data_IF_582002736832
#
_entry.id   IF_582002736832
#
_cell.length_a   1.000
_cell.length_b   1.000
_cell.length_c   1.000
_cell.angle_alpha   90.00
_cell.angle_beta   90.00
_cell.angle_gamma   90.00
#
_symmetry.space_group_name_H-M   'P 1'
#
loop_
_entity.id
_entity.type
_entity.pdbx_description
1 polymer ?
#
# COMPACT_ATOMS: atom_id res chain seq x y z
N UNK A 1 13.02 13.37 12.99
CA UNK A 1 11.96 14.40 13.34
C UNK A 1 11.68 15.72 12.49
N UNK A 2 10.06 15.89 12.71
CA UNK A 2 9.55 16.93 11.53
C UNK A 2 9.11 18.36 12.28
N UNK A 3 9.72 19.57 12.14
CA UNK A 3 9.34 20.67 12.52
C UNK A 3 8.38 21.81 11.84
N UNK A 4 7.30 21.97 11.95
CA UNK A 4 6.41 23.28 10.84
C UNK A 4 6.27 23.79 11.77
N UNK A 5 7.12 25.50 11.17
CA UNK A 5 6.72 26.57 11.63
C UNK A 5 5.51 27.12 11.67
N UNK A 6 4.88 27.97 12.13
CA UNK A 6 3.99 29.28 12.60
C UNK A 6 2.91 29.39 11.51
N UNK A 7 3.77 29.07 10.18
CA UNK A 7 3.23 29.47 9.04
C UNK A 7 2.52 28.05 8.23
N UNK A 8 2.86 26.77 9.05
CA UNK A 8 2.49 25.43 9.00
C UNK A 8 2.80 24.74 7.70
N UNK A 9 4.47 25.39 7.39
CA UNK A 9 5.38 24.79 6.85
C UNK A 9 6.34 23.55 7.41
N UNK A 10 6.48 22.66 7.03
CA UNK A 10 6.75 21.32 7.63
C UNK A 10 8.33 21.09 6.83
N UNK A 11 9.70 21.02 7.96
CA UNK A 11 10.72 20.76 7.09
C UNK A 11 10.99 19.35 7.81
N UNK A 12 11.35 18.37 7.79
CA UNK A 12 12.49 16.93 8.13
C UNK A 12 13.81 17.65 8.18
N UNK A 13 14.05 17.18 9.22
CA UNK A 13 14.90 17.31 10.03
C UNK A 13 15.67 15.77 11.07
N UNK A 14 16.31 15.76 10.49
CA UNK A 14 17.75 14.68 11.21
C UNK A 14 18.88 15.34 12.52
N UNK A 15 19.02 14.05 13.34
CA UNK A 15 19.63 14.75 14.23
C UNK A 15 20.04 13.29 14.45
N UNK A 16 21.47 13.38 14.46
CA UNK A 16 22.64 12.07 14.60
C UNK A 16 23.32 12.78 16.29
N UNK A 17 23.29 11.67 17.42
CA UNK A 17 24.35 12.09 18.36
C UNK A 17 24.95 10.57 18.31
N UNK A 18 26.47 11.07 18.74
CA UNK A 18 27.23 10.20 18.44
C UNK A 18 28.43 10.58 19.82
N UNK A 19 29.10 9.94 20.14
CA UNK A 19 30.42 9.77 21.04
C UNK A 19 31.84 9.51 20.81
N UNK A 20 32.07 9.85 20.08
CA UNK A 20 32.79 9.23 19.45
C UNK A 20 34.51 9.13 20.32
N UNK A 21 34.59 9.94 21.26
CA UNK A 21 35.77 9.74 22.29
C UNK A 21 35.52 9.55 23.43
N UNK A 22 34.32 9.14 24.23
CA UNK A 22 33.61 8.65 25.59
C UNK A 22 33.31 9.44 26.25
N UNK A 23 34.05 11.00 25.96
CA UNK A 23 33.90 11.95 26.60
C UNK A 23 33.17 13.30 26.76
N UNK A 24 32.62 13.16 25.43
CA UNK A 24 31.85 14.77 24.84
C UNK A 24 31.08 13.67 23.51
N UNK A 25 29.46 14.34 23.69
CA UNK A 25 28.30 14.39 22.87
C UNK A 25 28.95 15.02 21.75
N UNK A 26 28.78 14.24 20.55
CA UNK A 26 28.56 15.73 18.98
C UNK A 26 26.91 15.11 18.74
N UNK A 27 26.31 16.34 18.31
CA UNK A 27 25.25 16.69 18.19
C UNK A 27 25.39 17.09 16.70
N UNK A 28 25.10 16.32 15.32
CA UNK A 28 24.76 16.91 14.22
C UNK A 28 23.57 17.23 13.66
N UNK A 29 23.48 18.20 13.43
CA UNK A 29 21.86 18.25 12.60
C UNK A 29 21.67 18.82 11.05
N UNK A 30 20.72 18.25 10.42
CA UNK A 30 20.37 18.31 9.14
C UNK A 30 18.99 19.16 9.04
N UNK A 31 18.88 19.38 8.10
CA UNK A 31 17.62 20.00 7.16
C UNK A 31 17.19 19.85 6.05
N UNK A 32 16.04 19.27 5.62
CA UNK A 32 16.07 19.40 4.23
C UNK A 32 15.58 20.67 3.50
N UNK A 33 16.48 20.50 2.86
CA UNK A 33 16.29 21.41 1.40
C UNK A 33 16.83 21.30 0.02
N UNK A 34 16.02 21.98 -0.96
CA UNK A 34 15.77 21.65 -2.08
C UNK A 34 17.39 21.59 -2.58
N UNK A 35 17.88 21.08 -3.06
CA UNK A 35 19.23 21.10 -4.38
C UNK A 35 18.48 22.28 -5.26
N UNK A 36 19.38 23.37 -5.68
CA UNK A 36 19.10 24.41 -6.73
C UNK A 36 19.69 23.48 -7.88
N UNK A 37 20.59 22.86 -7.89
CA UNK A 37 21.36 22.33 -9.43
C UNK A 37 20.18 21.34 -9.50
N UNK A 38 19.86 20.44 -8.85
CA UNK A 38 19.24 18.86 -9.19
C UNK A 38 17.87 18.75 -8.35
N UNK A 39 17.48 19.88 -8.47
CA UNK A 39 15.83 20.04 -7.99
C UNK A 39 15.66 18.87 -6.61
N UNK A 40 16.65 18.15 -6.67
CA UNK A 40 16.24 17.36 -5.59
C UNK A 40 16.06 17.56 -4.34
N UNK A 41 15.10 17.00 -3.23
CA UNK A 41 15.55 17.25 -1.96
C UNK A 41 16.68 16.65 -0.82
N UNK A 42 17.44 17.26 -0.79
CA UNK A 42 18.53 16.60 -0.12
C UNK A 42 18.53 17.35 1.68
N UNK A 43 19.43 16.39 2.08
CA UNK A 43 20.05 17.10 3.67
C UNK A 43 21.29 17.72 3.73
N UNK A 44 20.81 18.94 4.34
CA UNK A 44 22.09 20.04 4.51
C UNK A 44 22.32 20.59 6.23
N UNK A 45 23.51 20.19 6.60
CA UNK A 45 23.81 20.81 7.65
C UNK A 45 23.59 21.73 8.21
N UNK A 46 23.08 22.22 9.32
CA UNK A 46 22.52 23.21 10.15
C UNK A 46 23.82 23.66 11.44
N UNK A 47 24.22 23.18 11.97
CA UNK A 47 25.39 23.34 13.30
C UNK A 47 27.03 23.13 12.74
N UNK A 48 27.55 23.05 13.07
CA UNK A 48 29.33 23.29 13.23
C UNK A 48 29.61 21.63 13.55
N UNK A 49 28.92 21.09 13.98
CA UNK A 49 29.37 19.62 14.13
C UNK A 49 28.48 18.64 12.57
N UNK A 50 28.02 19.25 12.53
CA UNK A 50 27.45 18.17 11.28
C UNK A 50 27.95 18.76 9.92
N UNK A 51 28.81 20.10 9.93
CA UNK A 51 29.52 20.41 8.59
C UNK A 51 30.70 19.98 8.16
N UNK A 52 31.14 19.20 7.31
CA UNK A 52 32.32 18.44 6.71
C UNK A 52 32.19 17.14 7.31
N UNK A 53 31.25 16.62 8.13
CA UNK A 53 31.05 14.96 8.82
C UNK A 53 31.13 14.06 7.75
N UNK A 54 31.36 13.25 7.51
CA UNK A 54 30.81 11.95 6.70
C UNK A 54 29.62 11.60 6.35
N UNK A 55 29.05 12.31 7.46
CA UNK A 55 27.05 12.32 6.98
C UNK A 55 26.43 13.26 6.12
N UNK A 56 27.43 14.74 6.01
CA UNK A 56 27.06 15.71 5.92
C UNK A 56 27.31 15.91 4.09
N UNK A 57 28.66 15.33 3.68
CA UNK A 57 28.31 14.46 2.28
C UNK A 57 27.64 13.32 1.85
N UNK A 58 27.00 12.65 2.79
CA UNK A 58 26.25 11.80 1.93
C UNK A 58 25.20 11.96 2.36
N UNK A 59 24.42 12.71 2.87
CA UNK A 59 23.05 13.54 2.72
C UNK A 59 22.76 15.06 1.54
N UNK A 60 24.14 15.49 1.17
CA UNK A 60 24.22 16.46 0.51
C UNK A 60 24.13 15.96 -0.87
N UNK A 61 24.71 14.34 -0.92
CA UNK A 61 24.87 14.16 -2.37
C UNK A 61 23.87 12.66 -2.96
N UNK A 62 22.83 12.42 -1.82
CA UNK A 62 21.77 11.45 -1.62
C UNK A 62 20.76 12.15 -1.93
N UNK A 63 19.90 11.73 -2.53
CA UNK A 63 18.60 12.37 -2.22
C UNK A 63 17.75 11.87 -1.17
N UNK A 64 16.94 12.51 -0.57
CA UNK A 64 16.07 11.87 0.42
C UNK A 64 15.09 12.25 0.54
N UNK A 65 13.71 11.19 0.69
CA UNK A 65 12.57 11.32 0.73
C UNK A 65 11.77 11.54 1.78
N UNK A 66 11.26 13.27 1.56
CA UNK A 66 10.75 14.19 2.65
C UNK A 66 9.83 13.49 3.41
N UNK A 67 9.25 12.60 3.11
CA UNK A 67 8.22 11.42 3.82
C UNK A 67 8.37 10.07 3.76
N UNK A 68 8.03 9.28 4.90
CA UNK A 68 7.34 8.01 4.10
C UNK A 68 6.66 7.64 3.20
N UNK A 69 6.75 6.32 2.75
CA UNK A 69 5.96 6.39 1.54
C UNK A 69 4.08 5.97 1.99
N UNK A 70 4.20 5.24 3.38
CA UNK A 70 3.19 5.35 4.40
C UNK A 70 2.35 6.75 4.24
N UNK A 71 3.34 7.73 5.05
CA UNK A 71 2.99 8.63 5.41
C UNK A 71 2.01 9.63 3.84
N UNK A 72 2.94 9.37 3.38
CA UNK A 72 2.48 10.14 2.24
C UNK A 72 0.92 9.47 1.44
N UNK A 73 0.74 8.17 1.47
CA UNK A 73 -0.47 7.39 0.97
C UNK A 73 -1.63 7.78 1.99
N UNK A 74 -1.38 8.11 3.62
CA UNK A 74 -2.30 8.37 4.60
C UNK A 74 -2.86 9.66 3.79
N UNK A 75 -1.71 10.82 3.82
CA UNK A 75 -1.81 12.00 3.33
C UNK A 75 -2.83 12.00 2.41
N UNK A 76 -2.58 11.48 1.37
CA UNK A 76 -3.89 11.20 -0.12
C UNK A 76 -4.82 10.67 0.39
N UNK A 77 -4.84 9.59 0.98
CA UNK A 77 -6.21 9.08 0.80
C UNK A 77 -7.27 9.57 2.00
N UNK A 78 -6.83 10.63 3.11
CA UNK A 78 -7.27 11.11 3.50
C UNK A 78 -8.49 12.29 2.89
N UNK A 79 -7.27 13.16 1.91
CA UNK A 79 -7.49 14.18 1.56
C UNK A 79 -8.54 13.40 -0.22
N UNK A 80 -8.12 12.60 -0.13
CA UNK A 80 -9.52 11.84 -1.08
C UNK A 80 -10.87 11.74 -0.75
N UNK A 81 -10.77 11.04 0.42
CA UNK A 81 -11.57 10.30 0.82
C UNK A 81 -12.18 10.97 2.32
N UNK A 82 -11.55 11.47 3.12
CA UNK A 82 -11.40 11.63 4.64
C UNK A 82 -11.38 10.60 5.31
N UNK A 83 -10.99 9.74 5.29
CA UNK A 83 -11.03 8.84 6.06
C UNK A 83 -9.78 7.70 5.96
N UNK A 84 -9.44 6.72 6.75
CA UNK A 84 -8.28 5.96 7.05
C UNK A 84 -7.57 5.62 5.90
N UNK A 85 -6.73 5.25 6.23
CA UNK A 85 -5.55 4.57 4.91
C UNK A 85 -6.28 3.40 4.93
N UNK A 86 -5.94 2.19 3.62
CA UNK A 86 -6.29 0.62 3.91
C UNK A 86 -5.31 -0.14 4.48
N UNK A 87 -4.12 0.53 4.69
CA UNK A 87 -3.00 -0.44 5.45
C UNK A 87 -3.26 0.15 6.92
N UNK A 88 -4.39 1.09 7.24
CA UNK A 88 -4.30 1.84 8.79
C UNK A 88 -5.51 0.71 9.26
N UNK A 89 -5.98 -0.20 8.66
CA UNK A 89 -7.44 -0.98 8.87
C UNK A 89 -6.91 -2.47 9.90
N UNK A 90 -6.02 -3.01 10.19
CA UNK A 90 -5.86 -3.48 11.02
C UNK A 90 -5.15 -2.86 12.59
N UNK A 91 -4.64 -2.41 12.37
CA UNK A 91 -4.36 -1.97 13.44
C UNK A 91 -5.53 -0.87 14.21
N UNK A 92 -6.77 -0.71 13.20
CA UNK A 92 -7.58 -0.22 14.04
C UNK A 92 -8.44 -0.90 14.50
N UNK A 93 -8.56 -2.05 14.15
CA UNK A 93 -9.05 -3.56 14.23
C UNK A 93 -8.60 -4.13 15.80
N UNK A 94 -7.21 -3.84 15.74
CA UNK A 94 -6.41 -4.28 16.96
C UNK A 94 -6.74 -3.42 17.89
N UNK A 95 -6.71 -1.87 18.03
CA UNK A 95 -7.00 -1.03 18.76
C UNK A 95 -8.87 -0.89 19.25
N UNK A 96 -9.84 -1.40 18.51
CA UNK A 96 -10.93 -1.68 18.63
C UNK A 96 -11.37 -2.85 19.56
N UNK A 97 -10.45 -4.00 19.38
CA UNK A 97 -10.08 -5.06 20.24
C UNK A 97 -9.53 -4.82 21.74
N UNK A 98 -8.82 -4.23 22.01
CA UNK A 98 -8.24 -3.45 23.22
C UNK A 98 -9.28 -3.00 23.70
N UNK A 99 -9.96 -1.59 23.11
CA UNK A 99 -11.31 -0.83 24.04
C UNK A 99 -12.23 -1.91 24.41
N UNK A 100 -12.64 -3.38 23.84
CA UNK A 100 -13.27 -3.97 23.76
C UNK A 100 -13.43 -4.92 24.92
N UNK A 101 -11.74 -5.14 25.21
CA UNK A 101 -11.06 -6.02 26.18
C UNK A 101 -11.20 -5.43 27.32
N UNK A 102 -10.98 -3.79 27.00
CA UNK A 102 -10.85 -2.94 28.26
C UNK A 102 -11.93 -2.87 29.49
N UNK A 103 -12.96 -3.09 28.75
CA UNK A 103 -14.49 -3.38 29.46
C UNK A 103 -15.19 -4.49 29.91
N UNK A 104 -13.91 -5.75 29.45
CA UNK A 104 -14.09 -6.98 30.02
C UNK A 104 -13.21 -7.34 31.55
N UNK A 105 -14.11 -8.17 32.47
CA UNK A 105 -13.71 -8.33 33.61
C UNK A 105 -12.03 -9.14 33.76
N UNK A 106 -11.66 -9.86 32.36
CA UNK A 106 -10.44 -10.59 32.52
C UNK A 106 -9.84 -9.68 31.53
N UNK A 107 -8.52 -8.55 31.79
CA UNK A 107 -7.21 -8.55 31.37
C UNK A 107 -6.42 -9.02 30.84
N UNK A 108 -6.19 -10.14 31.62
CA UNK A 108 -4.92 -11.28 31.04
C UNK A 108 -4.12 -11.61 29.79
N UNK A 109 -5.68 -10.91 28.77
CA UNK A 109 -5.32 -11.41 27.35
C UNK A 109 -4.64 -10.12 26.04
N UNK A 110 -4.16 -9.06 27.22
CA UNK A 110 -3.64 -7.64 26.43
C UNK A 110 -2.60 -7.80 25.40
N UNK A 111 -1.88 -8.91 25.56
CA UNK A 111 -0.61 -8.67 24.67
C UNK A 111 -0.88 -9.31 23.49
N UNK A 112 -1.43 -10.10 23.28
CA UNK A 112 -1.83 -10.89 21.68
C UNK A 112 -3.30 -10.70 21.26
N UNK A 113 -3.94 -9.59 20.91
CA UNK A 113 -5.37 -9.15 20.82
C UNK A 113 -5.98 -9.94 19.27
N UNK A 114 -4.27 -9.97 18.13
CA UNK A 114 -4.49 -9.95 17.00
C UNK A 114 -3.16 -10.50 15.96
N UNK A 115 -3.35 -11.53 15.19
CA UNK A 115 -2.21 -11.59 13.86
C UNK A 115 -2.87 -11.03 13.04
N UNK A 116 -2.59 -10.70 11.97
CA UNK A 116 -2.20 -10.02 10.73
C UNK A 116 -1.26 -10.68 9.40
N UNK A 117 -2.04 -11.24 8.63
CA UNK A 117 -1.03 -11.43 7.48
C UNK A 117 -1.26 -11.41 6.27
N UNK A 118 -1.11 -10.63 5.39
CA UNK A 118 -1.17 -9.99 4.09
C UNK A 118 -1.42 -11.26 2.78
N UNK A 119 -2.15 -10.89 1.71
CA UNK A 119 -2.19 -12.19 1.18
C UNK A 119 -2.27 -11.50 0.02
N UNK A 120 -1.42 -11.89 -0.99
CA UNK A 120 -1.45 -11.84 -2.75
C UNK A 120 -1.99 -13.02 -3.52
N UNK A 121 -2.16 -12.85 -4.75
CA UNK A 121 -1.93 -13.32 -5.67
C UNK A 121 -0.52 -13.37 -6.23
N UNK A 122 -0.11 -15.14 -6.17
CA UNK A 122 1.09 -15.76 -7.05
C UNK A 122 1.29 -15.06 -9.31
N UNK A 123 1.69 -15.61 -9.55
CA UNK A 123 1.75 -15.47 -10.81
C UNK A 123 1.07 -16.91 -11.26
N UNK A 124 0.67 -17.55 -10.70
CA UNK A 124 -0.23 -18.46 -10.69
C UNK A 124 -1.72 -18.58 -10.15
N UNK A 125 -1.92 -17.49 -9.98
CA UNK A 125 -3.36 -16.89 -9.32
C UNK A 125 -3.69 -17.50 -8.06
N UNK A 126 -2.65 -18.11 -7.78
CA UNK A 126 -2.96 -18.46 -5.95
C UNK A 126 -2.72 -17.38 -5.09
N UNK A 127 -3.47 -17.74 -3.77
CA UNK A 127 -3.61 -16.96 -3.22
C UNK A 127 -2.39 -17.22 -2.12
N UNK A 128 -1.61 -16.54 -1.83
CA UNK A 128 0.06 -16.71 -0.68
C UNK A 128 -0.46 -15.84 0.50
N UNK A 129 0.24 -16.12 1.65
CA UNK A 129 1.08 -15.14 2.38
C UNK A 129 2.10 -14.15 1.89
N UNK A 130 2.17 -13.07 2.52
CA UNK A 130 3.57 -12.09 2.23
C UNK A 130 3.42 -11.43 3.59
N UNK A 131 4.45 -11.42 3.82
CA UNK A 131 5.39 -10.13 4.68
C UNK A 131 6.01 -8.43 4.49
N UNK A 132 5.47 -8.47 3.04
CA UNK A 132 6.01 -6.80 2.53
C UNK A 132 5.80 -5.97 2.98
N UNK A 133 6.45 -5.08 3.13
CA UNK A 133 6.37 -3.83 3.97
C UNK A 133 5.13 -3.23 3.20
N UNK A 134 4.25 -2.78 4.23
CA UNK A 134 2.78 -1.92 3.68
C UNK A 134 3.53 -0.56 2.86
N UNK A 135 2.37 -0.38 1.58
CA UNK A 135 2.31 0.40 0.73
C UNK A 135 3.52 -0.09 -0.41
N UNK A 136 3.54 -1.19 -0.60
CA UNK A 136 4.31 -1.69 -1.66
C UNK A 136 2.89 -2.59 -2.89
N UNK A 137 2.46 -3.05 -2.66
CA UNK A 137 1.21 -3.20 -3.33
C UNK A 137 1.35 -2.55 -4.62
N UNK A 138 1.21 -3.56 -5.87
CA UNK A 138 0.95 -3.63 -6.95
C UNK A 138 0.00 -3.05 -8.11
N UNK A 139 -1.38 -3.33 -7.23
CA UNK A 139 -2.52 -3.45 -7.62
C UNK A 139 -3.11 -2.38 -6.46
N UNK A 140 -4.36 -2.35 -6.47
CA UNK A 140 -5.12 -0.85 -5.87
C UNK A 140 -6.37 -1.80 -5.17
N UNK A 141 -5.87 -3.09 -4.55
CA UNK A 141 -6.48 -3.79 -3.64
C UNK A 141 -5.24 -4.51 -2.47
N UNK A 142 -5.61 -4.51 -1.28
CA UNK A 142 -5.23 -5.57 -0.46
C UNK A 142 -5.81 -5.89 0.38
N UNK A 143 -5.15 -7.47 1.06
CA UNK A 143 -6.68 -8.91 1.52
C UNK A 143 -4.94 -8.86 2.93
N UNK A 144 -5.97 -9.63 3.52
CA UNK A 144 -5.55 -9.84 4.88
C UNK A 144 -6.52 -11.25 5.29
N UNK A 145 -5.85 -11.95 5.67
CA UNK A 145 -6.01 -13.14 6.99
C UNK A 145 -5.84 -12.30 8.44
N UNK A 146 -6.63 -12.54 9.17
CA UNK A 146 -6.93 -11.97 10.52
C UNK A 146 -7.11 -12.93 11.67
N UNK A 147 -6.55 -13.11 12.73
CA UNK A 147 -7.06 -14.01 13.75
C UNK A 147 -7.42 -13.26 14.86
N UNK A 148 -8.19 -12.95 15.46
CA UNK A 148 -8.87 -12.16 16.54
C UNK A 148 -9.06 -12.54 17.70
N UNK A 149 -8.73 -12.04 18.51
CA UNK A 149 -8.50 -12.66 19.96
C UNK A 149 -10.45 -11.82 20.52
N UNK A 150 -11.20 -12.47 20.78
CA UNK A 150 -12.49 -11.34 20.83
C UNK A 150 -12.95 -12.53 22.36
N UNK A 151 -13.58 -11.51 23.30
CA UNK A 151 -14.17 -12.12 24.91
C UNK A 151 -14.58 -13.03 24.68
N UNK A 152 -15.61 -12.77 23.34
CA UNK A 152 -16.72 -13.84 23.72
C UNK A 152 -16.19 -15.58 23.48
N UNK A 153 -14.66 -15.72 22.92
CA UNK A 153 -14.03 -17.03 22.31
C UNK A 153 -12.93 -17.30 23.52
N UNK A 154 -12.94 -16.42 24.92
CA UNK A 154 -11.92 -16.69 25.67
C UNK A 154 -11.59 -18.00 26.56
N UNK A 155 -12.64 -18.97 26.40
CA UNK A 155 -12.50 -20.40 26.89
C UNK A 155 -12.89 -21.02 25.69
N UNK A 156 -12.47 -20.91 24.26
CA UNK A 156 -12.56 -21.67 23.17
C UNK A 156 -10.71 -21.95 23.13
N UNK A 157 -10.37 -23.43 22.80
CA UNK A 157 -9.05 -23.93 23.01
C UNK A 157 -8.30 -23.15 22.13
N UNK A 158 -8.59 -22.62 20.98
CA UNK A 158 -7.81 -21.80 20.44
C UNK A 158 -8.21 -20.34 20.66
N UNK A 159 -8.64 -19.97 21.22
CA UNK A 159 -9.39 -18.51 21.63
C UNK A 159 -8.64 -17.77 20.56
N UNK A 160 -9.20 -17.56 19.02
CA UNK A 160 -9.28 -16.51 17.98
C UNK A 160 -10.28 -17.14 17.36
N UNK A 161 -10.96 -15.90 16.49
CA UNK A 161 -11.79 -16.08 15.73
C UNK A 161 -10.87 -15.53 13.96
N UNK A 162 -11.32 -16.27 13.10
CA UNK A 162 -10.17 -15.76 11.82
C UNK A 162 -11.00 -15.13 10.97
N UNK A 163 -11.13 -14.04 10.46
CA UNK A 163 -11.83 -13.32 9.14
C UNK A 163 -10.67 -13.21 8.31
N UNK A 164 -11.55 -12.90 7.00
CA UNK A 164 -10.73 -12.28 5.98
C UNK A 164 -10.96 -11.01 5.62
N UNK A 165 -10.46 -9.94 5.46
CA UNK A 165 -10.67 -8.56 5.33
C UNK A 165 -9.95 -8.45 3.87
N UNK A 166 -10.83 -7.51 3.18
CA UNK A 166 -10.20 -6.66 1.71
C UNK A 166 -10.75 -5.57 1.80
N UNK A 167 -9.87 -4.85 1.18
CA UNK A 167 -10.03 -3.15 1.04
C UNK A 167 -9.04 -2.79 -0.44
N UNK A 168 -9.84 -1.39 -0.65
CA UNK A 168 -9.48 -0.76 -1.62
C UNK A 168 -8.31 0.09 -1.37
N UNK A 169 -7.22 0.37 -2.15
CA UNK A 169 -5.96 1.34 -1.89
C UNK A 169 -6.64 2.46 -2.74
N UNK A 170 -7.53 3.56 -2.09
CA UNK A 170 -8.03 4.90 -2.75
C UNK A 170 -6.86 4.91 -3.56
N UNK A 171 -5.57 5.32 -3.15
CA UNK A 171 -4.48 6.38 -3.47
C UNK A 171 -3.73 5.27 -5.05
N UNK A 172 -4.31 4.38 -4.99
CA UNK A 172 -3.82 3.22 -6.02
C UNK A 172 -4.83 3.57 -7.44
N UNK A 173 -5.17 4.66 -8.43
CA UNK A 173 -5.70 4.87 -9.54
C UNK A 173 -7.38 4.62 -8.98
N UNK A 174 -7.17 5.91 -7.65
CA UNK A 174 -9.12 6.13 -6.65
C UNK A 174 -9.51 4.65 -6.72
N UNK A 175 -8.94 3.89 -6.36
CA UNK A 175 -9.51 2.60 -5.72
C UNK A 175 -9.90 1.95 -6.66
N UNK A 176 -9.93 2.31 -7.81
CA UNK A 176 -11.06 1.38 -8.89
C UNK A 176 -10.45 0.30 -9.35
N UNK A 177 -11.20 -0.50 -9.35
CA UNK A 177 -11.44 -2.11 -9.81
C UNK A 177 -11.05 -2.57 -11.67
N UNK A 178 -10.04 -3.26 -11.33
CA UNK A 178 -9.55 -3.71 -12.54
C UNK A 178 -9.64 -5.01 -12.38
N UNK A 179 -8.63 -6.12 -14.13
CA UNK A 179 -8.47 -7.16 -14.16
C UNK A 179 -7.83 -7.66 -12.63
N UNK A 180 -7.02 -7.53 -12.05
CA UNK A 180 -6.14 -8.14 -11.05
C UNK A 180 -6.96 -7.35 -9.98
N UNK A 181 -7.23 -6.59 -9.15
CA UNK A 181 -7.97 -6.15 -8.06
C UNK A 181 -9.53 -7.17 -8.01
N UNK A 182 -10.10 -7.43 -9.36
CA UNK A 182 -11.62 -8.53 -9.40
C UNK A 182 -10.66 -9.92 -9.16
N UNK A 183 -9.83 -10.17 -9.56
CA UNK A 183 -8.90 -11.35 -9.61
C UNK A 183 -8.32 -11.76 -7.83
N UNK A 184 -8.07 -10.92 -7.34
CA UNK A 184 -7.82 -11.01 -5.97
C UNK A 184 -8.91 -11.26 -5.05
N UNK A 185 -10.09 -10.15 -5.23
CA UNK A 185 -11.15 -10.09 -4.79
C UNK A 185 -11.92 -11.91 -4.64
N UNK A 186 -11.95 -12.00 -6.18
CA UNK A 186 -12.20 -13.52 -5.96
C UNK A 186 -11.73 -14.47 -5.22
N UNK A 187 -10.26 -14.76 -5.74
CA UNK A 187 -9.56 -15.45 -4.49
C UNK A 187 -10.14 -15.84 -3.02
N UNK A 188 -9.37 -14.49 -3.11
CA UNK A 188 -9.96 -14.14 -1.39
C UNK A 188 -11.30 -14.40 -0.95
N UNK A 189 -12.47 -14.14 -2.13
CA UNK A 189 -13.89 -14.63 -1.33
C UNK A 189 -14.51 -16.09 -1.48
N UNK A 190 -13.42 -16.80 -2.77
CA UNK A 190 -13.67 -18.68 -2.49
C UNK A 190 -13.08 -18.80 -1.47
N UNK A 191 -11.79 -18.75 -1.02
CA UNK A 191 -11.04 -18.64 0.12
C UNK A 191 -11.83 -19.01 1.52
N UNK A 192 -12.92 -17.88 1.51
CA UNK A 192 -13.60 -17.70 3.01
C UNK A 192 -14.35 -18.41 2.63
N UNK A 193 -15.60 -18.68 1.69
CA UNK A 193 -16.28 -19.41 1.34
C UNK A 193 -16.17 -20.99 1.74
N UNK A 194 -14.67 -21.26 1.28
CA UNK A 194 -14.18 -22.45 1.38
C UNK A 194 -13.88 -23.07 2.82
N UNK A 195 -13.16 -22.13 3.75
CA UNK A 195 -12.78 -22.13 4.98
C UNK A 195 -14.16 -21.97 5.88
N UNK A 196 -15.21 -21.54 5.29
CA UNK A 196 -16.57 -21.50 6.25
C UNK A 196 -16.11 -20.03 7.16
N UNK A 197 -15.00 -19.07 6.61
CA UNK A 197 -14.95 -17.70 7.55
C UNK A 197 -15.52 -16.69 7.11
N UNK A 198 -15.52 -15.61 8.10
CA UNK A 198 -16.11 -14.34 7.72
C UNK A 198 -15.34 -13.96 6.33
N UNK A 199 -16.33 -12.78 5.40
CA UNK A 199 -15.42 -11.99 4.43
C UNK A 199 -15.93 -10.64 4.62
N UNK A 200 -14.79 -10.04 4.85
CA UNK A 200 -15.00 -8.10 5.15
C UNK A 200 -15.19 -7.80 3.99
N UNK A 201 -15.76 -6.64 3.42
CA UNK A 201 -15.11 -5.75 2.15
C UNK A 201 -15.33 -4.32 2.90
N UNK A 202 -14.05 -3.73 2.94
CA UNK A 202 -14.06 -2.15 3.06
C UNK A 202 -14.08 -1.79 1.49
N UNK A 203 -14.89 -1.30 0.92
CA UNK A 203 -15.09 -0.40 -0.26
C UNK A 203 -14.59 1.06 0.29
N UNK A 204 -13.52 1.24 -0.85
CA UNK A 204 -12.96 2.85 -1.24
C UNK A 204 -12.67 2.89 -1.91
N UNK A 205 -13.46 2.99 -3.43
CA UNK A 205 -13.38 2.59 -4.80
C UNK A 205 -14.26 3.46 -5.26
N UNK A 206 -13.90 3.87 -6.55
CA UNK A 206 -14.49 4.65 -8.02
C UNK A 206 -15.38 4.06 -8.46
N UNK A 207 -15.61 2.47 -8.44
CA UNK A 207 -16.35 1.72 -9.44
C UNK A 207 -15.45 1.12 -10.01
N UNK A 208 -15.56 0.33 -10.86
CA UNK A 208 -14.92 -0.45 -11.82
C UNK A 208 -14.26 0.56 -12.95
N UNK A 209 -13.13 0.30 -13.18
CA UNK A 209 -12.28 0.92 -14.01
C UNK A 209 -12.32 0.99 -15.53
N UNK A 210 -13.14 2.38 -16.19
CA UNK A 210 -13.76 2.54 -17.49
C UNK A 210 -12.30 2.79 -18.25
N UNK A 211 -12.36 1.86 -19.70
CA UNK A 211 -11.32 1.99 -20.87
C UNK A 211 -10.87 0.33 -20.99
N UNK A 212 -9.98 0.31 -21.98
CA UNK A 212 -9.38 -0.66 -22.16
C UNK A 212 -8.27 -1.07 -20.77
N UNK A 213 -8.50 -2.23 -20.87
CA UNK A 213 -7.45 -3.12 -20.02
C UNK A 213 -6.16 -2.86 -20.34
N UNK A 214 -5.12 -2.44 -19.16
CA UNK A 214 -3.48 -2.56 -19.70
C UNK A 214 -3.13 -3.54 -20.31
N UNK A 215 -3.59 -4.95 -20.21
CA UNK A 215 -3.36 -5.99 -20.75
C UNK A 215 -3.43 -5.95 -22.26
N UNK A 216 -4.80 -5.51 -22.28
CA UNK A 216 -5.10 -5.38 -23.83
C UNK A 216 -4.10 -3.96 -24.43
N UNK A 217 -4.09 -3.29 -23.58
CA UNK A 217 -2.92 -1.97 -24.40
C UNK A 217 -2.17 -2.52 -25.08
N UNK A 218 -1.13 -3.49 -24.40
CA UNK A 218 0.55 -3.56 -24.32
C UNK A 218 -0.42 -4.82 -25.79
N UNK A 219 -0.96 -5.40 -26.20
CA UNK A 219 -0.56 -6.12 -26.89
C UNK A 219 -1.76 -5.98 -28.19
N UNK A 220 -2.58 -4.87 -28.03
CA UNK A 220 -3.24 -4.51 -29.46
C UNK A 220 -2.07 -3.43 -30.43
N UNK A 221 -2.41 -4.20 -31.91
CA UNK A 221 -1.80 -3.47 -32.95
C UNK A 221 -3.12 -2.78 -33.94
N UNK A 222 -2.52 -1.21 -34.09
CA UNK A 222 -3.18 -0.22 -34.60
C UNK A 222 -2.95 -0.07 -36.01
N UNK A 223 -3.91 -0.38 -36.73
CA UNK A 223 -4.03 -0.16 -38.01
C UNK A 223 -3.99 1.57 -38.58
N UNK A 224 -2.94 2.18 -38.42
CA UNK A 224 -2.99 3.97 -38.65
C UNK A 224 -3.76 4.18 -40.57
N UNK A 225 -4.68 5.37 -40.33
CA UNK A 225 -4.78 5.64 -41.49
C UNK A 225 -3.52 5.81 -42.19
N UNK A 226 -2.77 6.32 -41.36
CA UNK A 226 -1.31 7.18 -41.72
C UNK A 226 0.02 7.12 -40.98
N UNK A 227 0.48 5.97 -40.98
CA UNK A 227 1.66 6.29 -40.06
C UNK A 227 2.65 7.72 -39.14
N UNK A 228 2.52 7.93 -40.46
CA UNK A 228 3.50 9.10 -40.13
C UNK A 228 2.55 10.51 -39.01
N UNK A 229 1.34 10.25 -39.65
CA UNK A 229 0.28 11.43 -38.38
C UNK A 229 -0.82 10.14 -37.58
N UNK A 230 -0.43 9.94 -36.49
CA UNK A 230 -1.74 9.45 -35.62
C UNK A 230 -2.75 9.83 -35.27
N UNK A 231 -3.12 11.23 -35.32
CA UNK A 231 -4.00 12.84 -35.70
C UNK A 231 -5.21 12.20 -36.59
N UNK A 232 -5.01 11.67 -37.42
CA UNK A 232 -6.11 10.81 -38.51
C UNK A 232 -6.57 10.19 -38.21
N UNK A 233 -5.92 9.27 -36.93
CA UNK A 233 -6.89 8.10 -36.47
C UNK A 233 -6.64 6.82 -37.33
N UNK A 234 -7.35 6.08 -36.90
CA UNK A 234 -6.52 4.16 -37.63
C UNK A 234 -7.96 3.51 -38.19
N UNK A 235 -7.75 2.64 -38.76
CA UNK A 235 -8.90 2.10 -39.87
C UNK A 235 -9.35 0.91 -39.29
N UNK A 236 -8.42 0.25 -37.92
CA UNK A 236 -9.06 -1.02 -37.51
C UNK A 236 -8.15 -1.34 -36.25
N UNK A 237 -8.65 -1.51 -34.72
CA UNK A 237 -7.23 -2.53 -33.96
C UNK A 237 -7.64 -3.93 -34.17
N UNK A 238 -6.23 -4.38 -33.74
CA UNK A 238 -6.22 -6.01 -33.85
C UNK A 238 -5.29 -6.75 -33.23
N UNK A 239 -5.43 -7.74 -33.06
CA UNK A 239 -4.89 -8.79 -32.29
C UNK A 239 -4.27 -9.73 -32.91
N UNK A 240 -2.70 -9.80 -32.62
CA UNK A 240 -2.25 -11.25 -33.49
C UNK A 240 -2.58 -12.65 -32.65
N UNK A 241 -2.69 -13.89 -33.39
CA UNK A 241 -3.17 -14.74 -32.87
C UNK A 241 -3.11 -15.09 -31.08
N UNK A 242 -1.41 -15.10 -31.01
CA UNK A 242 -0.62 -15.31 -30.11
C UNK A 242 -1.64 -14.38 -28.91
N UNK A 243 -1.30 -13.14 -28.85
CA UNK A 243 -1.93 -12.12 -28.42
C UNK A 243 -3.76 -12.52 -28.00
N UNK A 244 -4.39 -12.81 -29.07
CA UNK A 244 -5.87 -13.18 -28.58
C UNK A 244 -5.61 -14.37 -27.71
N UNK A 245 -5.02 -15.49 -27.79
CA UNK A 245 -4.96 -16.64 -27.18
C UNK A 245 -4.65 -15.93 -25.23
N UNK A 246 -3.61 -14.99 -25.50
CA UNK A 246 -3.14 -14.70 -24.11
C UNK A 246 -4.45 -13.91 -23.61
N UNK A 247 -5.36 -12.89 -24.45
CA UNK A 247 -6.70 -12.62 -23.88
C UNK A 247 -7.41 -13.29 -23.76
N UNK A 248 -7.93 -14.41 -24.04
CA UNK A 248 -8.88 -14.86 -24.01
C UNK A 248 -8.74 -16.04 -22.54
N UNK A 249 -7.76 -16.36 -22.34
CA UNK A 249 -6.93 -16.86 -21.01
C UNK A 249 -7.69 -15.93 -19.82
N UNK A 250 -7.04 -14.70 -20.12
CA UNK A 250 -7.06 -13.58 -18.93
C UNK A 250 -8.89 -13.56 -18.73
N UNK A 251 -9.84 -13.76 -19.75
CA UNK A 251 -10.94 -13.19 -19.71
C UNK A 251 -11.76 -14.42 -19.60
N UNK A 252 -11.19 -15.89 -20.13
CA UNK A 252 -12.27 -17.20 -19.63
C UNK A 252 -12.21 -17.55 -18.29
N UNK A 253 -11.60 -16.52 -17.60
CA UNK A 253 -10.89 -16.70 -15.76
C UNK A 253 -12.60 -15.87 -15.23
N UNK A 254 -13.01 -14.93 -16.19
CA UNK A 254 -13.84 -14.17 -15.52
C UNK A 254 -15.58 -14.73 -16.20
N UNK A 255 -15.19 -15.47 -17.58
CA UNK A 255 -16.71 -15.88 -17.97
C UNK A 255 -17.08 -17.37 -17.22
N UNK A 256 -16.40 -18.35 -17.20
CA UNK A 256 -16.41 -19.19 -16.15
C UNK A 256 -17.49 -19.35 -14.73
N UNK A 257 -16.90 -18.21 -14.07
CA UNK A 257 -17.80 -17.37 -12.97
C UNK A 257 -19.35 -16.86 -13.03
N UNK A 258 -19.81 -16.95 -14.32
CA UNK A 258 -21.24 -16.57 -14.64
C UNK A 258 -22.01 -18.17 -14.88
N UNK A 259 -21.95 -19.10 -13.99
CA UNK A 259 -22.88 -19.83 -14.64
C UNK A 259 -23.51 -20.56 -12.76
#
# INVERSE_FOLDING_TARGET
MRVTNEKGKTVAMRVVVSDPTGYSLRVETYAEVKDAATGNMVFAALNEDARGSEMDSAFVTTPYPTRLPLERRRDLAKKMTGTVYCYDLPQLLAHALKLRWSKHHNQNHLTHLMESVELVLSEDGKLEETDRVPCKNTIGMVAWKLKLRTPEVENEEDGFREIYLVANDITFKAGSFGTNEDALYNAVSKHARKDGLPFIYVAANSGARIGMASELKSVLNVDWKQESDPSRGFNYLWLTREAYVVVLQIYSFTLITRK
#
